data_IF_066505910990
#
_entry.id   IF_066505910990
#
_cell.length_a   1.000
_cell.length_b   1.000
_cell.length_c   1.000
_cell.angle_alpha   90.00
_cell.angle_beta   90.00
_cell.angle_gamma   90.00
#
_symmetry.space_group_name_H-M   'P 1'
#
loop_
_entity.id
_entity.type
_entity.pdbx_description
1 polymer ?
#
# COMPACT_ATOMS: atom_id res chain seq x y z
N UNK A 1 -18.26 24.81 42.53
CA UNK A 1 -16.91 25.25 42.94
C UNK A 1 -16.14 24.51 41.73
N UNK A 2 -15.46 25.58 40.63
CA UNK A 2 -14.92 25.33 39.94
C UNK A 2 -13.14 26.00 39.67
N UNK A 3 -12.19 25.51 39.61
CA UNK A 3 -10.88 25.52 39.49
C UNK A 3 -10.31 24.91 37.94
N UNK A 4 -10.73 25.89 36.49
CA UNK A 4 -9.69 26.42 36.23
C UNK A 4 -8.42 26.21 36.37
N UNK A 5 -8.00 25.29 34.97
CA UNK A 5 -6.47 25.07 34.19
C UNK A 5 -6.50 26.34 33.25
N UNK A 6 -5.09 26.69 34.01
CA UNK A 6 -3.96 28.14 33.32
C UNK A 6 -3.38 27.41 32.57
N UNK A 7 -3.55 28.29 30.92
CA UNK A 7 -2.16 28.11 30.04
C UNK A 7 -1.49 29.10 29.83
N UNK A 8 -0.55 28.78 30.29
CA UNK A 8 0.27 30.29 29.82
C UNK A 8 0.72 30.15 28.54
N UNK A 9 1.57 30.78 27.84
CA UNK A 9 1.61 31.23 26.46
C UNK A 9 3.42 31.58 26.52
N UNK A 10 4.13 31.34 25.79
CA UNK A 10 5.00 31.73 25.40
C UNK A 10 5.68 32.25 23.90
N UNK A 11 5.49 33.37 23.33
CA UNK A 11 5.66 33.90 21.96
C UNK A 11 7.30 34.54 21.86
N UNK A 12 7.55 34.52 20.53
CA UNK A 12 8.66 34.89 19.68
C UNK A 12 10.10 34.18 19.83
N UNK A 13 10.42 33.51 18.63
CA UNK A 13 11.77 34.46 17.79
C UNK A 13 12.32 33.47 16.65
N UNK A 14 11.92 33.45 15.71
CA UNK A 14 12.91 32.80 14.09
C UNK A 14 12.92 33.76 13.41
N UNK A 15 14.01 33.99 12.46
CA UNK A 15 14.23 35.14 11.69
C UNK A 15 13.90 34.56 10.41
N UNK A 16 13.41 35.77 9.37
CA UNK A 16 13.18 35.85 8.20
C UNK A 16 13.75 35.86 7.58
N UNK A 17 14.73 35.17 6.53
CA UNK A 17 15.14 35.14 5.87
C UNK A 17 14.65 35.82 4.41
N UNK A 18 14.44 37.15 3.68
CA UNK A 18 14.54 37.60 3.07
C UNK A 18 15.41 37.18 1.68
N UNK A 19 14.70 36.36 1.13
CA UNK A 19 14.73 36.37 -0.79
C UNK A 19 14.78 37.22 -1.59
N UNK A 20 15.08 37.90 -2.04
CA UNK A 20 15.05 38.94 -2.94
C UNK A 20 13.91 37.99 -4.27
N UNK A 21 13.32 38.44 -4.93
CA UNK A 21 12.40 37.68 -5.71
C UNK A 21 13.05 38.94 -6.67
N UNK A 22 13.89 38.64 -7.78
CA UNK A 22 13.32 39.43 -8.93
C UNK A 22 12.06 39.81 -9.73
N UNK A 23 11.77 40.50 -10.00
CA UNK A 23 10.38 40.95 -10.95
C UNK A 23 10.84 40.27 -12.37
N UNK A 24 9.67 39.21 -12.45
CA UNK A 24 9.60 38.66 -13.92
C UNK A 24 8.72 39.41 -14.66
N UNK A 25 9.44 40.48 -15.68
CA UNK A 25 8.29 40.47 -16.41
C UNK A 25 6.96 40.06 -17.15
N UNK A 26 6.14 40.55 -16.85
CA UNK A 26 4.49 40.43 -16.92
C UNK A 26 4.35 39.97 -18.74
N UNK A 27 4.32 38.82 -18.67
CA UNK A 27 3.84 38.62 -20.61
C UNK A 27 2.70 38.76 -20.74
N UNK A 28 2.13 39.52 -20.95
CA UNK A 28 0.54 39.94 -22.09
C UNK A 28 -0.32 38.48 -22.24
N UNK A 29 -1.45 38.29 -21.43
CA UNK A 29 -2.07 37.28 -21.64
C UNK A 29 -2.49 37.37 -22.87
N UNK A 30 -1.79 36.20 -23.69
CA UNK A 30 -2.86 35.14 -24.77
C UNK A 30 -3.48 35.43 -24.19
N UNK A 31 -4.49 35.34 -25.41
CA UNK A 31 -5.81 35.24 -25.83
C UNK A 31 -6.21 34.26 -25.73
N UNK A 32 -7.46 33.74 -24.59
CA UNK A 32 -7.97 32.95 -24.58
C UNK A 32 -8.79 32.27 -25.43
N UNK A 33 -8.53 31.17 -26.57
CA UNK A 33 -9.62 30.53 -27.68
C UNK A 33 -10.98 30.74 -26.96
N UNK A 34 -11.71 31.71 -27.69
CA UNK A 34 -13.53 31.93 -27.36
C UNK A 34 -13.79 30.42 -27.24
N UNK A 35 -14.21 30.02 -26.06
CA UNK A 35 -15.50 28.79 -26.04
C UNK A 35 -16.30 29.73 -26.73
N UNK A 36 -17.42 29.42 -27.94
CA UNK A 36 -18.15 29.56 -28.34
C UNK A 36 -19.56 28.90 -27.46
N UNK A 37 -20.22 29.67 -27.44
CA UNK A 37 -21.69 28.72 -26.55
C UNK A 37 -22.36 27.66 -27.09
N UNK A 38 -22.18 26.89 -26.32
CA UNK A 38 -22.57 24.97 -26.37
C UNK A 38 -23.97 25.41 -26.65
N UNK A 39 -24.65 25.79 -27.76
CA UNK A 39 -25.81 25.43 -28.28
C UNK A 39 -26.23 24.18 -27.89
N UNK A 40 -27.85 24.05 -26.51
CA UNK A 40 -27.66 22.58 -26.19
C UNK A 40 -28.82 22.35 -27.02
N UNK A 41 -28.29 22.23 -28.18
CA UNK A 41 -29.04 21.27 -29.41
C UNK A 41 -28.77 19.50 -29.31
N UNK A 42 -30.09 19.19 -28.28
CA UNK A 42 -30.19 17.25 -28.66
C UNK A 42 -29.66 16.85 -29.93
N UNK A 43 -28.67 15.96 -30.00
CA UNK A 43 -28.38 15.27 -31.09
C UNK A 43 -29.14 14.67 -31.98
N UNK A 44 -29.87 14.87 -33.11
CA UNK A 44 -30.74 14.26 -34.48
C UNK A 44 -29.90 13.26 -34.66
N UNK A 45 -30.30 12.31 -34.67
CA UNK A 45 -29.77 10.85 -34.94
C UNK A 45 -29.80 10.61 -36.46
N UNK A 46 -28.46 10.96 -37.35
CA UNK A 46 -27.93 10.87 -38.63
C UNK A 46 -27.01 11.73 -39.25
N UNK A 47 -26.54 12.18 -38.37
CA UNK A 47 -25.25 13.44 -38.93
C UNK A 47 -23.95 12.00 -38.02
N UNK A 48 -22.90 11.29 -39.02
CA UNK A 48 -21.53 11.13 -38.45
C UNK A 48 -21.11 12.18 -37.57
N UNK A 49 -20.80 12.37 -36.74
CA UNK A 49 -19.99 12.52 -35.63
C UNK A 49 -18.42 13.44 -36.63
N UNK A 50 -18.49 14.05 -36.50
CA UNK A 50 -17.13 15.40 -36.77
C UNK A 50 -16.19 14.69 -36.29
N UNK A 51 -14.75 14.23 -36.48
CA UNK A 51 -14.05 13.19 -35.96
C UNK A 51 -13.16 14.61 -36.24
N UNK A 52 -12.69 14.95 -34.75
CA UNK A 52 -12.15 16.36 -34.31
C UNK A 52 -10.25 16.15 -34.59
N UNK A 53 -9.77 15.05 -35.14
CA UNK A 53 -8.90 14.87 -35.39
C UNK A 53 -8.35 13.21 -35.21
N UNK A 54 -7.48 12.86 -36.04
CA UNK A 54 -6.61 11.07 -35.48
C UNK A 54 -6.00 11.71 -34.72
N UNK A 55 -5.68 11.63 -33.33
CA UNK A 55 -4.36 11.40 -32.44
C UNK A 55 -3.45 10.00 -32.93
N UNK A 56 -2.80 10.20 -33.88
CA UNK A 56 -2.05 8.54 -34.46
C UNK A 56 -0.78 8.84 -33.05
N UNK A 57 -1.29 7.86 -32.14
CA UNK A 57 -0.28 7.13 -31.33
C UNK A 57 0.50 5.73 -31.87
N UNK A 58 1.34 5.44 -31.80
CA UNK A 58 2.18 4.44 -32.05
C UNK A 58 1.77 3.47 -31.42
N UNK A 59 1.74 2.13 -31.58
CA UNK A 59 1.34 1.21 -31.24
C UNK A 59 1.83 0.39 -30.28
N UNK A 60 2.99 1.13 -30.28
CA UNK A 60 4.03 0.72 -29.00
C UNK A 60 3.45 1.83 -27.71
N UNK A 61 3.18 2.87 -28.14
CA UNK A 61 2.57 4.14 -26.66
C UNK A 61 1.52 3.36 -26.54
N UNK A 62 0.59 2.99 -27.26
CA UNK A 62 -0.70 2.42 -26.87
C UNK A 62 -0.56 1.38 -26.34
N UNK A 63 -0.14 0.00 -26.55
CA UNK A 63 0.34 -0.84 -25.71
C UNK A 63 0.82 -0.78 -24.29
N UNK A 64 2.02 0.47 -24.04
CA UNK A 64 2.48 0.59 -23.04
C UNK A 64 1.63 0.98 -22.08
N UNK A 65 0.45 1.77 -22.41
CA UNK A 65 -0.59 2.79 -21.71
C UNK A 65 -1.35 1.60 -21.05
N UNK A 66 -1.63 1.10 -21.77
CA UNK A 66 -3.02 0.04 -21.70
C UNK A 66 -2.38 -0.78 -20.53
N UNK A 67 -0.94 -1.42 -20.91
CA UNK A 67 -0.13 -2.58 -19.80
C UNK A 67 -0.06 -1.64 -18.48
N UNK A 68 0.64 -0.76 -18.61
CA UNK A 68 0.93 0.19 -17.86
C UNK A 68 -0.19 0.46 -16.82
N UNK A 69 -1.26 1.32 -17.02
CA UNK A 69 -2.48 1.08 -16.61
C UNK A 69 -2.95 0.06 -15.78
N UNK A 70 -3.07 -0.94 -16.24
CA UNK A 70 -3.34 -2.31 -15.70
C UNK A 70 -2.57 -3.02 -14.45
N UNK A 71 -1.21 -2.43 -14.55
CA UNK A 71 -0.24 -2.73 -13.52
C UNK A 71 -0.70 -1.73 -12.75
N UNK A 72 -0.55 -0.53 -12.89
CA UNK A 72 -0.91 1.02 -12.26
C UNK A 72 -2.28 0.48 -11.22
N UNK A 73 -3.07 0.19 -12.12
CA UNK A 73 -4.17 0.09 -10.84
C UNK A 73 -4.52 -1.23 -9.92
N UNK A 74 -3.96 -2.23 -10.34
CA UNK A 74 -3.14 -3.33 -9.66
C UNK A 74 -2.83 -2.84 -8.34
N UNK A 75 -1.22 -2.17 -8.22
CA UNK A 75 -0.92 -1.63 -7.60
C UNK A 75 -1.95 -0.63 -6.28
N UNK A 76 -2.06 0.44 -7.05
CA UNK A 76 -3.15 1.51 -6.45
C UNK A 76 -4.33 0.45 -5.82
N UNK A 77 -4.68 -0.46 -6.30
CA UNK A 77 -5.82 -1.16 -5.48
C UNK A 77 -5.03 -1.74 -3.87
N UNK A 78 -4.24 -2.66 -4.36
CA UNK A 78 -3.56 -3.54 -3.06
C UNK A 78 -2.68 -2.01 -2.41
N UNK A 79 -2.47 -1.08 -2.38
CA UNK A 79 -2.12 0.29 -1.76
C UNK A 79 -3.61 0.09 -0.56
N UNK A 80 -4.86 0.86 -1.61
CA UNK A 80 -5.98 0.55 -0.66
C UNK A 80 -5.67 -0.85 0.25
N UNK A 81 -6.03 -1.99 -0.31
CA UNK A 81 -5.82 -2.78 0.80
C UNK A 81 -4.86 -2.56 2.22
N UNK A 82 -3.64 -2.19 1.97
CA UNK A 82 -2.44 -1.85 2.63
C UNK A 82 -2.86 -0.82 3.72
N UNK A 83 -3.53 -0.03 3.76
CA UNK A 83 -4.15 1.07 4.11
C UNK A 83 -5.10 0.28 5.11
N UNK A 84 -6.01 -0.63 4.53
CA UNK A 84 -7.02 -1.02 5.34
C UNK A 84 -6.88 -2.06 6.59
N UNK A 85 -5.52 -2.74 6.26
CA UNK A 85 -4.71 -3.70 6.62
C UNK A 85 -3.95 -2.81 7.82
N UNK A 86 -3.57 -1.41 7.38
CA UNK A 86 -2.79 -0.62 8.93
C UNK A 86 -3.78 -0.35 9.67
N UNK A 87 -4.77 0.33 9.59
CA UNK A 87 -6.48 -0.06 10.39
C UNK A 87 -6.74 -0.73 11.27
N UNK A 88 -6.81 -2.11 10.60
CA UNK A 88 -6.91 -3.58 10.92
C UNK A 88 -5.85 -3.79 12.32
N UNK A 89 -4.37 -3.84 12.29
CA UNK A 89 -4.06 -4.05 13.26
C UNK A 89 -3.80 -3.26 13.79
N UNK A 90 -3.73 -1.59 14.11
CA UNK A 90 -4.00 -0.71 14.86
C UNK A 90 -5.21 -1.33 15.75
N UNK A 91 -6.55 -1.31 15.26
CA UNK A 91 -7.52 -1.71 15.74
C UNK A 91 -7.60 -2.81 16.61
N UNK A 92 -6.72 -4.28 16.29
CA UNK A 92 -6.75 -5.64 16.89
C UNK A 92 -6.16 -5.13 17.99
N UNK A 93 -4.96 -4.19 17.95
CA UNK A 93 -4.34 -4.21 20.01
C UNK A 93 -5.18 -3.49 20.64
N UNK A 94 -5.74 -2.18 20.11
CA UNK A 94 -6.81 -1.52 20.92
C UNK A 94 -8.00 -2.42 21.20
N UNK A 95 -8.77 -3.57 20.55
CA UNK A 95 -9.52 -4.24 20.85
C UNK A 95 -9.21 -5.34 21.92
N UNK A 96 -8.17 -5.84 21.88
CA UNK A 96 -7.68 -6.83 23.03
C UNK A 96 -7.78 -6.28 24.10
N UNK A 97 -7.91 -4.99 24.64
CA UNK A 97 -7.91 -4.43 26.00
C UNK A 97 -9.10 -4.42 26.33
N UNK A 98 -10.33 -4.55 25.39
CA UNK A 98 -11.42 -4.14 25.35
C UNK A 98 -11.92 -5.32 26.41
N UNK A 99 -13.40 -4.78 27.33
CA UNK A 99 -14.33 -5.78 28.10
C UNK A 99 -14.95 -6.80 26.68
N UNK A 100 -15.23 -6.58 25.56
CA UNK A 100 -15.73 -6.95 24.76
C UNK A 100 -15.07 -7.39 23.22
N UNK A 101 -13.84 -7.18 23.73
CA UNK A 101 -12.51 -7.13 22.65
C UNK A 101 -12.82 -8.52 21.58
N UNK A 102 -12.96 -9.35 22.03
CA UNK A 102 -13.05 -10.72 21.59
C UNK A 102 -13.71 -10.83 19.92
N UNK A 103 -15.11 -10.32 20.55
CA UNK A 103 -15.68 -10.58 19.49
C UNK A 103 -15.44 -9.26 17.99
N UNK A 104 -15.13 -8.22 18.65
CA UNK A 104 -14.04 -7.33 17.49
C UNK A 104 -13.11 -7.66 16.98
N UNK A 105 -11.94 -8.34 17.69
CA UNK A 105 -10.85 -8.79 17.23
C UNK A 105 -11.16 -9.67 16.26
N UNK A 106 -12.42 -10.51 16.65
CA UNK A 106 -13.18 -11.72 15.46
C UNK A 106 -13.48 -11.10 13.94
N UNK A 107 -13.89 -9.77 14.16
CA UNK A 107 -14.30 -8.79 12.87
C UNK A 107 -13.39 -8.22 12.22
N UNK A 108 -12.19 -7.73 12.96
CA UNK A 108 -10.83 -7.33 12.33
C UNK A 108 -10.22 -8.26 11.73
N UNK A 109 -10.09 -9.60 12.12
CA UNK A 109 -9.51 -11.02 11.72
C UNK A 109 -10.10 -11.36 10.40
N UNK A 110 -11.87 -11.34 10.25
CA UNK A 110 -12.15 -11.45 9.03
C UNK A 110 -11.79 -10.68 7.75
N UNK A 111 -11.69 -9.41 8.27
CA UNK A 111 -11.64 -7.96 7.15
C UNK A 111 -10.18 -8.42 7.12
N UNK A 112 -9.41 -8.70 7.82
CA UNK A 112 -7.80 -8.60 7.05
C UNK A 112 -7.61 -10.06 6.30
N UNK A 113 -8.68 -11.12 6.51
CA UNK A 113 -9.07 -12.42 5.77
C UNK A 113 -8.82 -11.92 4.35
N UNK A 114 -10.35 -11.17 3.99
CA UNK A 114 -10.63 -10.66 2.64
C UNK A 114 -9.96 -9.58 2.40
N UNK A 115 -9.23 -9.02 2.78
CA UNK A 115 -8.56 -8.46 2.38
C UNK A 115 -6.95 -9.38 1.89
N UNK A 116 -5.87 -9.32 2.42
CA UNK A 116 -5.33 -10.73 2.20
C UNK A 116 -5.64 -11.32 0.77
N UNK A 117 -6.77 -11.72 0.71
CA UNK A 117 -7.57 -12.79 -0.06
C UNK A 117 -7.91 -11.47 -1.55
N UNK A 118 -8.26 -10.65 -1.51
CA UNK A 118 -8.32 -9.62 -2.68
C UNK A 118 -7.17 -9.51 -3.47
N UNK A 119 -5.86 -8.54 -2.42
CA UNK A 119 -4.58 -8.99 -2.70
C UNK A 119 -3.47 -10.02 -3.42
N UNK A 120 -4.47 -10.96 -3.08
CA UNK A 120 -3.61 -12.07 -3.35
C UNK A 120 -4.71 -12.46 -5.01
N UNK A 121 -5.74 -11.80 -4.95
CA UNK A 121 -6.17 -12.04 -6.60
C UNK A 121 -5.81 -10.76 -7.72
N UNK A 122 -5.60 -9.79 -7.09
CA UNK A 122 -5.07 -8.54 -7.91
C UNK A 122 -3.52 -8.61 -8.18
N UNK A 123 -2.58 -9.21 -7.47
CA UNK A 123 -1.21 -9.17 -7.63
C UNK A 123 -0.84 -10.29 -8.71
N UNK A 124 -1.77 -11.19 -9.66
CA UNK A 124 -1.44 -11.76 -10.37
C UNK A 124 -1.94 -10.92 -11.69
N UNK A 125 -2.50 -10.14 -11.72
CA UNK A 125 -3.13 -9.37 -12.62
C UNK A 125 -2.11 -8.26 -13.05
N UNK A 126 -1.77 -8.04 -12.11
CA UNK A 126 -0.02 -6.40 -12.15
C UNK A 126 1.05 -7.21 -12.46
N UNK A 127 1.44 -8.95 -11.87
CA UNK A 127 1.92 -9.43 -12.61
C UNK A 127 2.56 -9.67 -13.82
N UNK A 128 0.99 -10.11 -14.74
CA UNK A 128 0.97 -10.26 -15.86
C UNK A 128 1.03 -9.05 -16.81
N UNK A 129 0.42 -8.06 -16.37
CA UNK A 129 1.08 -6.78 -17.10
C UNK A 129 1.79 -6.60 -16.62
N UNK A 130 3.23 -6.52 -16.37
CA UNK A 130 4.23 -5.93 -16.01
C UNK A 130 5.47 -7.06 -16.92
N UNK A 131 4.92 -8.58 -16.52
CA UNK A 131 5.62 -9.31 -18.00
C UNK A 131 5.83 -8.66 -19.17
N UNK A 132 4.65 -7.97 -19.29
CA UNK A 132 3.82 -7.78 -21.06
C UNK A 132 4.50 -6.28 -20.90
N UNK A 133 5.23 -5.35 -19.92
CA UNK A 133 5.77 -4.60 -20.11
C UNK A 133 6.92 -4.54 -20.73
N UNK A 134 7.82 -5.73 -19.84
CA UNK A 134 9.31 -6.21 -19.79
C UNK A 134 9.39 -7.11 -21.93
N UNK A 135 8.71 -7.78 -21.84
CA UNK A 135 8.35 -8.30 -23.38
C UNK A 135 8.69 -7.08 -24.40
N UNK A 136 7.57 -6.16 -24.07
CA UNK A 136 7.82 -4.91 -24.96
C UNK A 136 8.69 -4.15 -24.53
N UNK A 137 9.39 -4.16 -23.56
CA UNK A 137 10.70 -3.35 -23.69
C UNK A 137 11.77 -4.44 -24.51
N UNK A 138 11.62 -5.33 -24.70
CA UNK A 138 12.78 -6.50 -25.86
C UNK A 138 12.78 -6.08 -26.75
N UNK A 139 11.14 -5.87 -26.85
CA UNK A 139 11.07 -5.81 -28.54
C UNK A 139 10.79 -4.14 -28.82
N UNK A 140 11.36 -3.41 -28.15
CA UNK A 140 11.79 -2.47 -28.74
C UNK A 140 13.23 -2.06 -29.12
N UNK A 141 13.17 -1.03 -30.66
CA UNK A 141 14.71 -0.76 -31.27
C UNK A 141 15.92 0.33 -30.59
N UNK A 142 15.07 1.15 -30.32
CA UNK A 142 15.10 2.65 -29.49
C UNK A 142 16.10 1.93 -27.87
N UNK A 143 16.91 2.50 -27.92
CA UNK A 143 17.69 1.88 -26.61
C UNK A 143 17.69 2.63 -25.27
N UNK A 144 16.72 4.07 -25.23
CA UNK A 144 16.36 4.78 -24.55
C UNK A 144 14.83 4.61 -24.17
N UNK A 145 13.75 3.94 -25.52
CA UNK A 145 12.44 3.25 -24.50
C UNK A 145 12.65 1.72 -23.85
N UNK A 146 14.06 1.13 -24.30
CA UNK A 146 14.02 0.01 -23.57
C UNK A 146 14.71 0.52 -22.20
N UNK A 147 15.50 0.93 -21.92
CA UNK A 147 16.05 1.10 -20.87
C UNK A 147 14.79 2.08 -19.78
N UNK A 148 14.23 3.31 -19.87
CA UNK A 148 12.90 3.45 -18.92
C UNK A 148 12.09 2.52 -18.95
N UNK A 149 11.18 2.01 -20.29
CA UNK A 149 10.61 0.59 -19.87
C UNK A 149 10.88 -0.08 -19.10
N UNK A 150 12.33 -0.77 -19.11
CA UNK A 150 12.72 -1.79 -18.14
C UNK A 150 12.70 -1.25 -16.93
N UNK A 151 13.50 0.07 -16.57
CA UNK A 151 13.24 0.18 -15.21
C UNK A 151 12.11 0.76 -14.64
N UNK A 152 10.76 1.09 -15.06
CA UNK A 152 9.60 1.60 -14.91
C UNK A 152 8.77 0.06 -14.56
N UNK A 153 9.23 -0.92 -15.22
CA UNK A 153 8.60 -2.28 -15.18
C UNK A 153 9.33 -3.13 -13.84
N UNK A 154 10.63 -2.84 -14.30
CA UNK A 154 11.12 -3.25 -12.60
C UNK A 154 11.25 -2.79 -11.56
N UNK A 155 10.86 -1.59 -11.09
CA UNK A 155 10.23 -0.83 -9.75
C UNK A 155 8.65 -1.44 -9.84
N UNK A 156 8.18 -1.27 -10.64
CA UNK A 156 6.61 -1.92 -10.27
C UNK A 156 6.80 -3.84 -10.01
N UNK A 157 7.69 -4.70 -10.48
CA UNK A 157 7.98 -5.63 -10.25
C UNK A 157 8.38 -6.16 -8.87
N UNK A 158 9.10 -4.89 -8.25
CA UNK A 158 9.81 -4.50 -6.83
C UNK A 158 8.35 -4.59 -6.15
N UNK A 159 8.06 -3.50 -6.44
CA UNK A 159 6.39 -3.09 -5.37
C UNK A 159 5.69 -4.41 -5.11
N UNK A 160 5.00 -5.03 -6.57
CA UNK A 160 4.51 -6.47 -6.21
C UNK A 160 4.63 -7.46 -5.55
N UNK A 161 6.24 -7.99 -5.83
CA UNK A 161 7.16 -8.68 -4.88
C UNK A 161 6.74 -8.14 -3.67
N UNK A 162 6.75 -6.80 -3.14
CA UNK A 162 6.39 -6.59 -2.17
C UNK A 162 5.34 -6.34 -1.37
N UNK A 163 4.43 -6.90 -2.42
CA UNK A 163 2.98 -6.39 -1.62
C UNK A 163 2.39 -7.65 -1.56
N UNK A 164 2.93 -9.05 -2.16
CA UNK A 164 3.33 -10.33 -2.16
C UNK A 164 3.50 -10.89 -0.46
N UNK A 165 4.37 -10.49 -0.79
CA UNK A 165 5.77 -11.03 0.50
C UNK A 165 4.78 -10.60 1.46
N UNK A 166 4.19 -9.10 1.74
CA UNK A 166 3.65 -8.61 2.34
C UNK A 166 2.10 -9.55 3.18
N UNK A 167 1.43 -9.80 2.36
CA UNK A 167 0.38 -10.78 1.43
C UNK A 167 0.95 -12.47 2.51
N UNK A 168 1.87 -12.72 2.37
CA UNK A 168 1.98 -13.96 3.24
C UNK A 168 2.67 -13.60 4.50
N UNK A 169 3.26 -12.82 5.06
CA UNK A 169 3.32 -12.25 6.31
C UNK A 169 1.88 -12.24 7.09
N UNK A 170 1.08 -11.33 6.46
CA UNK A 170 -0.27 -11.26 7.07
C UNK A 170 -1.34 -12.51 7.28
N UNK A 171 -0.68 -13.37 5.97
CA UNK A 171 -1.40 -14.66 6.38
C UNK A 171 -0.81 -15.42 7.66
N UNK A 172 0.53 -15.37 8.04
CA UNK A 172 0.80 -16.27 9.40
C UNK A 172 -0.13 -15.41 10.50
N UNK A 173 0.02 -13.76 10.45
CA UNK A 173 -0.65 -13.19 11.61
C UNK A 173 -2.18 -13.82 11.89
N UNK A 174 -2.82 -14.04 10.46
CA UNK A 174 -4.11 -14.19 10.39
C UNK A 174 -4.51 -16.18 11.76
N UNK A 175 -3.39 -16.20 11.09
CA UNK A 175 -3.20 -17.85 11.91
C UNK A 175 -2.65 -17.21 13.17
N UNK A 176 -1.86 -16.94 13.79
CA UNK A 176 -2.12 -16.52 15.49
C UNK A 176 -2.97 -16.03 16.05
N UNK A 177 -3.69 -14.94 15.15
CA UNK A 177 -4.86 -14.60 15.71
C UNK A 177 -6.13 -15.49 15.29
N UNK A 178 -6.00 -16.97 14.91
CA UNK A 178 -6.95 -17.68 15.09
C UNK A 178 -6.74 -18.81 16.26
N UNK A 179 -5.00 -18.79 16.57
CA UNK A 179 -5.08 -19.67 17.57
C UNK A 179 -5.23 -19.33 18.76
N UNK A 180 -5.02 -18.18 18.91
CA UNK A 180 -5.53 -17.25 20.09
C UNK A 180 -6.62 -17.11 20.32
N UNK A 181 -7.62 -17.22 19.46
CA UNK A 181 -9.43 -17.10 19.97
C UNK A 181 -9.59 -18.18 20.42
N UNK A 182 -8.99 -19.31 19.80
CA UNK A 182 -9.53 -20.62 19.91
C UNK A 182 -8.61 -21.14 21.37
N UNK A 183 -7.53 -20.48 22.29
CA UNK A 183 -6.84 -20.71 23.17
C UNK A 183 -7.74 -19.76 24.33
N UNK A 184 -7.89 -18.88 24.09
CA UNK A 184 -8.73 -17.73 24.72
C UNK A 184 -9.98 -17.93 25.41
N UNK A 185 -10.59 -18.53 24.33
CA UNK A 185 -11.87 -18.53 23.92
C UNK A 185 -12.48 -19.85 24.63
N UNK A 186 -11.71 -21.04 24.78
CA UNK A 186 -12.29 -22.05 25.81
C UNK A 186 -11.75 -22.02 26.97
N UNK A 187 -10.88 -21.39 27.51
CA UNK A 187 -10.25 -21.10 28.51
C UNK A 187 -11.15 -19.93 29.39
N UNK A 188 -11.55 -19.21 29.11
CA UNK A 188 -12.35 -17.78 29.31
C UNK A 188 -13.94 -18.15 29.68
N UNK A 189 -14.66 -19.08 28.38
CA UNK A 189 -15.92 -19.52 28.49
C UNK A 189 -16.01 -21.34 29.53
N UNK A 190 -14.84 -21.66 29.79
CA UNK A 190 -14.64 -22.90 30.73
C UNK A 190 -15.61 -23.85 29.39
N UNK A 191 -15.58 -24.11 28.30
CA UNK A 191 -15.83 -24.84 27.60
C UNK A 191 -15.10 -26.38 27.55
N UNK A 192 -13.93 -26.12 28.15
CA UNK A 192 -13.28 -27.35 28.16
C UNK A 192 -13.87 -28.02 29.84
N UNK A 193 -14.61 -27.77 30.64
CA UNK A 193 -15.36 -28.11 31.69
C UNK A 193 -17.20 -28.25 31.39
N UNK A 194 -17.93 -27.92 29.78
CA UNK A 194 -18.75 -28.56 29.44
C UNK A 194 -19.05 -29.30 28.56
N UNK A 195 -17.34 -29.97 28.21
CA UNK A 195 -17.67 -31.04 27.52
C UNK A 195 -17.82 -32.54 27.83
N UNK A 196 -18.88 -33.35 27.42
CA UNK A 196 -18.93 -34.26 28.53
C UNK A 196 -17.64 -35.21 28.78
N UNK A 197 -17.57 -35.67 30.23
CA UNK A 197 -16.88 -36.42 31.09
C UNK A 197 -16.60 -37.36 30.68
N UNK A 198 -16.65 -38.09 28.96
CA UNK A 198 -16.45 -39.26 28.41
C UNK A 198 -15.12 -39.14 27.19
N UNK A 199 -14.49 -38.43 27.14
CA UNK A 199 -13.20 -38.53 26.15
C UNK A 199 -12.09 -38.55 27.07
N UNK A 200 -11.47 -39.21 27.16
CA UNK A 200 -10.43 -39.82 28.32
C UNK A 200 -9.37 -38.42 28.42
N UNK A 201 -8.30 -38.43 29.30
CA UNK A 201 -7.78 -37.32 28.91
C UNK A 201 -6.33 -37.39 28.24
N UNK A 202 -6.46 -36.44 26.96
CA UNK A 202 -5.38 -36.48 25.63
C UNK A 202 -4.51 -35.48 27.10
N UNK A 203 -3.05 -36.67 27.11
CA UNK A 203 -1.72 -36.49 27.74
C UNK A 203 -1.60 -35.51 26.84
N UNK A 204 -1.69 -34.38 27.19
CA UNK A 204 -0.35 -33.58 26.51
C UNK A 204 0.86 -33.96 26.89
N UNK A 205 1.50 -34.65 26.68
CA UNK A 205 3.09 -34.38 27.40
C UNK A 205 3.61 -33.12 27.36
N UNK A 206 2.90 -32.29 28.18
CA UNK A 206 4.47 -31.31 28.48
C UNK A 206 5.40 -31.96 28.87
N UNK A 207 6.34 -32.15 27.95
CA UNK A 207 7.60 -32.81 27.71
C UNK A 207 8.06 -31.24 27.36
N UNK A 208 9.45 -30.72 28.30
CA UNK A 208 9.94 -31.12 29.37
C UNK A 208 10.69 -29.81 29.38
N UNK A 209 10.66 -28.29 30.29
CA UNK A 209 11.10 -27.55 30.88
C UNK A 209 11.10 -27.34 32.28
N UNK A 210 12.47 -28.02 33.02
CA UNK A 210 11.81 -27.14 34.13
C UNK A 210 11.46 -26.28 34.79
N UNK A 211 10.63 -25.57 35.88
CA UNK A 211 10.67 -24.28 36.59
C UNK A 211 11.66 -23.67 36.78
N UNK A 212 12.47 -23.09 36.74
CA UNK A 212 13.67 -22.16 37.69
C UNK A 212 13.28 -21.88 38.71
N UNK A 213 14.07 -22.65 39.67
CA UNK A 213 14.21 -21.98 40.74
C UNK A 213 14.00 -20.83 41.41
N UNK A 214 13.53 -20.69 42.56
CA UNK A 214 13.52 -19.06 42.55
C UNK A 214 14.83 -18.71 43.07
N UNK A 215 15.51 -17.84 42.46
CA UNK A 215 16.85 -17.51 42.72
C UNK A 215 18.19 -17.22 41.19
N UNK A 216 17.44 -18.04 40.80
CA UNK A 216 18.53 -18.29 39.15
C UNK A 216 18.54 -17.30 38.13
N UNK A 217 19.48 -16.09 37.93
CA UNK A 217 19.87 -15.08 37.86
C UNK A 217 19.54 -14.95 36.39
N UNK A 218 18.37 -14.94 35.92
CA UNK A 218 17.86 -14.86 34.21
C UNK A 218 17.79 -13.26 34.11
N UNK A 219 18.81 -12.68 34.97
CA UNK A 219 18.23 -11.35 34.88
C UNK A 219 19.96 -10.36 34.21
N UNK A 220 20.49 -11.08 33.87
CA UNK A 220 21.99 -10.71 33.54
C UNK A 220 22.78 -10.84 32.14
N UNK A 221 22.02 -11.39 31.52
CA UNK A 221 22.27 -12.20 29.85
C UNK A 221 21.12 -11.73 28.84
N UNK A 222 20.33 -10.96 29.48
CA UNK A 222 19.27 -10.03 28.88
C UNK A 222 19.90 -8.87 28.27
N UNK A 223 20.71 -8.16 28.97
CA UNK A 223 21.62 -6.83 29.03
C UNK A 223 22.71 -6.53 28.04
N UNK A 224 22.32 -6.94 27.00
CA UNK A 224 23.39 -6.60 25.65
C UNK A 224 23.12 -6.85 24.28
N UNK A 225 21.86 -6.98 23.89
CA UNK A 225 21.01 -6.80 22.72
C UNK A 225 21.05 -4.89 22.53
N UNK A 226 21.80 -4.21 21.31
CA UNK A 226 21.86 -2.98 21.15
C UNK A 226 20.19 -1.90 21.41
N UNK A 227 19.73 -1.54 22.58
CA UNK A 227 18.53 -0.86 22.31
C UNK A 227 17.72 -0.99 21.25
N UNK A 228 17.11 -2.11 21.59
CA UNK A 228 15.96 -2.77 20.64
C UNK A 228 15.20 -1.90 21.08
N UNK A 229 14.36 -0.78 19.80
CA UNK A 229 13.18 -0.17 19.87
C UNK A 229 12.10 -1.13 20.25
N UNK A 230 11.31 -1.36 21.66
CA UNK A 230 10.76 -2.31 21.88
C UNK A 230 9.44 -2.31 21.08
N UNK A 231 9.84 -3.31 20.11
CA UNK A 231 8.53 -3.43 18.88
C UNK A 231 7.27 -4.32 20.14
N UNK A 232 6.81 -3.54 20.61
CA UNK A 232 5.09 -3.56 21.06
C UNK A 232 4.00 -3.78 20.52
N UNK A 233 3.79 -3.54 19.19
CA UNK A 233 2.76 -3.67 18.19
C UNK A 233 2.81 -5.36 17.26
N UNK A 234 1.96 -5.39 16.25
CA UNK A 234 2.22 -6.59 15.35
C UNK A 234 2.55 -5.87 14.23
N UNK A 235 2.40 -4.63 13.95
CA UNK A 235 3.16 -3.75 13.05
C UNK A 235 4.71 -3.42 12.79
N UNK A 236 4.72 -3.48 14.11
CA UNK A 236 6.17 -3.16 14.47
C UNK A 236 7.21 -4.62 14.44
N UNK A 237 6.50 -5.84 14.62
CA UNK A 237 7.05 -7.33 14.06
C UNK A 237 7.32 -7.50 13.00
N UNK A 238 6.07 -6.92 11.99
CA UNK A 238 5.96 -7.29 11.05
C UNK A 238 7.14 -6.53 9.77
N UNK A 239 7.61 -5.19 10.18
CA UNK A 239 8.07 -3.63 9.89
C UNK A 239 6.75 -3.45 8.88
N UNK A 240 5.78 -3.25 8.94
CA UNK A 240 4.92 -2.84 8.35
C UNK A 240 4.91 -1.75 7.63
N UNK A 241 5.35 -0.56 8.47
CA UNK A 241 5.49 0.75 8.20
C UNK A 241 6.76 0.56 7.40
N UNK A 242 7.89 0.30 7.14
CA UNK A 242 8.69 -0.25 6.58
C UNK A 242 8.69 -0.95 5.21
N UNK A 243 7.80 -1.44 5.32
CA UNK A 243 7.00 -2.31 3.87
C UNK A 243 6.48 -1.13 3.04
N UNK A 244 5.48 -0.74 3.60
CA UNK A 244 4.45 0.13 3.01
C UNK A 244 5.76 1.62 2.43
N UNK A 245 6.66 2.03 3.11
CA UNK A 245 7.90 2.83 2.70
C UNK A 245 8.38 2.30 1.23
N UNK A 246 8.85 0.79 1.54
CA UNK A 246 9.67 0.22 0.03
C UNK A 246 8.37 -0.19 -1.15
N UNK A 247 7.67 0.02 -0.80
CA UNK A 247 6.31 0.07 -1.59
C UNK A 247 5.99 0.85 -2.34
N UNK A 248 5.78 2.63 -1.57
CA UNK A 248 5.87 3.37 -2.40
C UNK A 248 6.92 3.87 -3.03
N UNK A 249 8.00 3.88 -2.42
CA UNK A 249 9.05 4.40 -3.14
C UNK A 249 9.50 4.00 -4.11
N UNK A 250 9.03 2.65 -4.69
CA UNK A 250 9.38 1.49 -5.70
C UNK A 250 7.99 2.15 -6.64
N UNK A 251 7.06 2.06 -6.37
CA UNK A 251 5.57 3.37 -7.45
C UNK A 251 6.10 4.53 -7.93
N UNK A 252 6.76 4.94 -7.00
CA UNK A 252 7.24 6.93 -7.44
C UNK A 252 8.16 6.52 -8.61
N UNK A 253 9.21 5.89 -8.66
CA UNK A 253 10.54 5.56 -9.45
C UNK A 253 9.83 5.18 -10.48
N UNK A 254 8.76 4.22 -10.48
CA UNK A 254 8.10 3.68 -11.74
C UNK A 254 7.68 4.31 -12.72
N UNK A 255 6.67 5.47 -11.41
CA UNK A 255 6.26 6.82 -12.42
C UNK A 255 6.97 7.26 -12.60
N UNK A 256 7.83 7.59 -12.31
CA UNK A 256 9.01 8.97 -13.03
C UNK A 256 9.57 8.21 -14.11
N UNK A 257 10.06 7.11 -14.15
CA UNK A 257 10.53 6.45 -15.34
C UNK A 257 9.37 6.39 -16.44
N UNK A 258 8.02 5.89 -16.07
CA UNK A 258 6.77 5.61 -17.27
C UNK A 258 7.26 6.93 -17.61
N UNK A 259 6.99 7.93 -17.59
CA UNK A 259 6.63 9.65 -17.75
C UNK A 259 8.14 10.22 -19.03
N UNK A 260 9.30 9.51 -18.85
CA UNK A 260 9.99 9.59 -19.59
C UNK A 260 9.60 8.60 -20.94
N UNK A 261 8.77 7.53 -20.69
CA UNK A 261 8.60 6.19 -21.63
C UNK A 261 7.33 7.15 -22.41
N UNK A 262 6.39 8.24 -21.78
CA UNK A 262 5.39 8.94 -22.06
C UNK A 262 5.90 10.10 -22.91
N UNK A 263 6.67 10.57 -22.46
CA UNK A 263 7.62 11.86 -23.58
C UNK A 263 7.56 11.42 -24.79
N UNK A 264 8.84 10.23 -24.75
CA UNK A 264 9.36 9.55 -26.13
C UNK A 264 8.33 9.31 -27.21
N UNK A 265 6.73 8.95 -26.43
CA UNK A 265 5.62 8.94 -27.63
C UNK A 265 4.77 9.65 -27.92
N UNK A 266 5.21 11.43 -27.14
CA UNK A 266 4.22 12.41 -27.45
C UNK A 266 5.80 13.36 -28.32
N UNK A 267 6.85 13.37 -28.24
CA UNK A 267 8.08 13.25 -28.80
C UNK A 267 7.73 12.48 -30.37
N UNK A 268 6.78 11.95 -31.07
CA UNK A 268 6.53 11.45 -31.88
C UNK A 268 5.32 11.68 -32.85
N UNK A 269 4.75 12.88 -32.18
CA UNK A 269 4.36 13.65 -33.31
C UNK A 269 4.33 14.36 -34.69
N UNK A 270 3.10 14.00 -35.47
CA UNK A 270 3.71 14.35 -37.05
C UNK A 270 4.48 15.86 -36.72
N UNK A 271 5.92 15.84 -37.22
CA UNK A 271 6.85 17.05 -37.82
C UNK A 271 5.99 17.55 -39.27
N UNK A 272 4.77 18.38 -39.19
CA UNK A 272 4.22 18.83 -39.73
C UNK A 272 5.10 19.71 -40.30
N UNK A 273 6.39 19.46 -41.12
CA UNK A 273 6.98 20.72 -41.92
C UNK A 273 5.98 21.16 -43.05
N UNK A 274 5.23 22.39 -42.52
CA UNK A 274 4.68 23.14 -43.17
C UNK A 274 5.66 24.18 -44.21
#
# INVERSE_FOLDING_TARGET
MSVRVAFAGALMAGAMLATLASPVPARDPVPAPALAPLDSSSPSPGRPLKTLGHIYTSAFCTRFVTQFNVAAGALVENDRHLDSVDESLSQIQVHYTQRDGALRVYDDRVRLINTVANMMKTIPVGQRAINDLLAQANETTDAQRRTELHESASQMQRSIDRQRAVSYDLSNVIHVLMDKHGAQDTVEYQIASLLPAGSGPVRVDALDAPVPEAGSDFSAELTQTPANKHLTTVQDVMQFGRQRWIIGAAESKAAVAANLVERTCSAEGPSHKL
#
